data_IF_598256082106
#
_entry.id   IF_598256082106
#
_cell.length_a   1.000
_cell.length_b   1.000
_cell.length_c   1.000
_cell.angle_alpha   90.00
_cell.angle_beta   90.00
_cell.angle_gamma   90.00
#
_symmetry.space_group_name_H-M   'P 1'
#
loop_
_entity.id
_entity.type
_entity.pdbx_description
1 polymer ?
#
# COMPACT_ATOMS: atom_id res chain seq x y z
N UNK A 1 15.15 -13.82 10.76
CA UNK A 1 13.76 -14.15 9.79
C UNK A 1 13.16 -12.40 9.24
N UNK A 2 13.84 -12.64 8.00
CA UNK A 2 12.65 -11.71 7.05
C UNK A 2 11.46 -12.06 6.64
N UNK A 3 10.25 -11.53 7.84
CA UNK A 3 8.63 -11.51 7.62
C UNK A 3 8.61 -11.34 6.05
N UNK A 4 8.18 -12.43 5.47
CA UNK A 4 7.66 -11.94 3.81
C UNK A 4 6.42 -11.18 4.26
N UNK A 5 6.41 -9.53 3.92
CA UNK A 5 5.31 -8.98 4.02
C UNK A 5 4.36 -8.80 3.03
N UNK A 6 3.11 -9.77 2.88
CA UNK A 6 2.25 -10.54 2.04
C UNK A 6 1.58 -9.54 2.10
N UNK A 7 1.34 -9.66 0.23
CA UNK A 7 0.62 -9.06 -0.28
C UNK A 7 -1.07 -8.58 -0.36
N UNK A 8 -1.29 -9.64 0.16
CA UNK A 8 -2.72 -10.06 0.83
C UNK A 8 -2.90 -9.15 1.98
N UNK A 9 -1.65 -9.28 2.94
CA UNK A 9 -2.30 -8.31 4.17
C UNK A 9 -2.24 -7.18 3.91
N UNK A 10 -1.64 -6.53 3.01
CA UNK A 10 -1.61 -4.85 2.67
C UNK A 10 -3.09 -4.61 2.30
N UNK A 11 -3.33 -5.71 1.40
CA UNK A 11 -4.52 -5.25 0.63
C UNK A 11 -5.72 -5.22 1.66
N UNK A 12 -5.76 -6.35 2.55
CA UNK A 12 -7.03 -6.68 3.49
C UNK A 12 -6.64 -5.41 4.80
N UNK A 13 -5.35 -4.53 5.10
CA UNK A 13 -5.02 -3.31 5.70
C UNK A 13 -5.84 -2.26 5.29
N UNK A 14 -5.74 -2.03 3.97
CA UNK A 14 -6.40 -0.82 2.97
C UNK A 14 -7.71 -0.97 2.78
N UNK A 15 -8.18 -2.15 3.18
CA UNK A 15 -10.16 -2.37 3.19
C UNK A 15 -10.35 -1.93 4.63
N UNK A 16 -9.75 -1.75 5.57
CA UNK A 16 -9.75 -1.65 7.05
C UNK A 16 -10.01 0.14 7.18
N UNK A 17 -8.56 0.95 6.54
CA UNK A 17 -8.58 2.02 6.55
C UNK A 17 -8.19 2.30 4.74
N UNK A 18 -8.80 3.37 4.18
CA UNK A 18 -7.80 3.53 2.98
C UNK A 18 -6.03 4.51 3.49
N UNK A 19 -5.13 3.79 2.96
CA UNK A 19 -4.07 3.82 3.16
C UNK A 19 -2.81 3.89 4.53
N UNK A 20 -3.65 2.23 5.26
CA UNK A 20 -2.46 1.59 6.21
C UNK A 20 -1.98 0.82 5.43
N UNK A 21 -2.79 -0.03 4.03
CA UNK A 21 -1.34 -0.43 3.30
C UNK A 21 -0.34 0.07 2.52
N UNK A 22 -0.01 1.20 2.44
CA UNK A 22 1.01 2.57 1.86
C UNK A 22 1.45 2.37 3.09
N UNK A 23 1.63 2.69 4.74
CA UNK A 23 2.40 2.32 5.70
C UNK A 23 2.71 1.04 5.62
N UNK A 24 1.91 0.24 5.77
CA UNK A 24 2.73 -1.45 5.62
C UNK A 24 3.77 -1.90 4.87
N UNK A 25 3.49 -0.90 3.23
CA UNK A 25 4.40 -1.18 2.52
C UNK A 25 6.17 -0.19 2.86
N UNK A 26 6.03 0.28 3.97
CA UNK A 26 7.21 1.22 4.48
C UNK A 26 6.99 2.77 3.77
N UNK A 27 5.66 3.07 3.12
CA UNK A 27 5.62 4.41 2.48
C UNK A 27 4.46 5.52 3.48
N UNK A 28 5.22 6.02 4.27
CA UNK A 28 4.57 6.41 5.00
C UNK A 28 3.64 8.05 4.63
N UNK A 29 4.56 8.73 3.87
CA UNK A 29 4.32 9.89 3.05
C UNK A 29 2.68 9.63 2.46
N UNK A 30 2.92 8.62 1.56
CA UNK A 30 1.43 8.02 1.08
C UNK A 30 0.85 7.99 1.38
N UNK A 31 1.11 6.97 2.33
CA UNK A 31 0.05 6.29 3.54
C UNK A 31 -1.04 7.64 4.18
N UNK A 32 -0.09 8.61 4.84
CA UNK A 32 -0.85 9.64 5.35
C UNK A 32 -2.12 10.29 4.14
N UNK A 33 -1.32 11.26 2.91
CA UNK A 33 -2.11 11.32 1.99
C UNK A 33 -3.28 10.82 1.96
N UNK A 34 -2.84 9.33 1.31
CA UNK A 34 -4.44 8.38 1.41
C UNK A 34 -5.59 8.79 2.50
N UNK A 35 -4.83 8.34 3.57
CA UNK A 35 -5.98 8.51 4.79
C UNK A 35 -6.31 10.46 4.89
N UNK A 36 -5.48 11.08 4.54
CA UNK A 36 -6.01 12.77 5.04
C UNK A 36 -6.83 12.67 3.92
N UNK A 37 -7.28 12.21 2.86
CA UNK A 37 -8.09 12.62 1.71
C UNK A 37 -9.21 12.06 1.67
N UNK A 38 -9.19 10.76 2.45
CA UNK A 38 -10.19 9.86 2.74
C UNK A 38 -10.90 10.22 3.77
N UNK A 39 -10.61 10.93 4.75
CA UNK A 39 -10.84 11.44 6.11
C UNK A 39 -11.63 13.06 5.27
N UNK A 40 -11.22 13.61 4.61
CA UNK A 40 -11.77 14.86 4.10
C UNK A 40 -12.86 14.78 2.93
N UNK A 41 -12.74 13.72 1.95
CA UNK A 41 -14.36 13.10 1.83
C UNK A 41 -15.33 12.70 2.48
N UNK A 42 -15.16 11.61 3.91
CA UNK A 42 -15.73 11.23 4.91
C UNK A 42 -16.31 12.34 5.36
N UNK A 43 -15.53 13.47 6.08
CA UNK A 43 -16.43 14.46 6.34
C UNK A 43 -17.20 15.43 5.68
N UNK A 44 -17.09 15.92 4.40
CA UNK A 44 -18.07 16.30 3.30
C UNK A 44 -18.77 15.67 3.07
N UNK A 45 -19.01 14.25 3.04
CA UNK A 45 -20.09 13.73 3.08
C UNK A 45 -20.81 13.49 4.23
N UNK A 46 -20.58 13.21 5.25
CA UNK A 46 -21.46 13.57 6.33
C UNK A 46 -21.87 14.88 6.90
N UNK A 47 -21.49 15.91 6.22
CA UNK A 47 -22.13 16.92 6.56
C UNK A 47 -23.15 17.42 5.22
N UNK A 48 -22.88 16.63 4.18
CA UNK A 48 -24.13 17.27 3.02
C UNK A 48 -24.75 16.51 2.34
N UNK A 49 -24.15 14.42 3.00
CA UNK A 49 -24.85 13.61 2.27
C UNK A 49 -25.01 13.50 0.59
N UNK A 50 -23.46 14.48 0.12
CA UNK A 50 -23.53 14.38 -1.04
C UNK A 50 -22.90 12.89 -1.74
N UNK A 51 -24.09 12.61 -2.83
CA UNK A 51 -23.59 11.48 -3.67
C UNK A 51 -21.72 11.90 -4.27
N UNK A 52 -21.61 12.52 -4.68
CA UNK A 52 -20.45 12.80 -5.55
C UNK A 52 -19.33 12.76 -4.73
N UNK A 53 -19.18 12.94 -3.54
CA UNK A 53 -18.38 12.71 -2.55
C UNK A 53 -17.66 11.52 -2.02
N UNK A 54 -19.18 10.47 -2.03
CA UNK A 54 -19.10 8.97 -1.68
C UNK A 54 -18.61 8.57 -3.18
N UNK A 55 -19.16 8.93 -4.65
CA UNK A 55 -18.21 8.49 -5.70
C UNK A 55 -16.80 8.79 -5.73
N UNK A 56 -16.57 9.78 -5.17
CA UNK A 56 -15.16 10.45 -5.61
C UNK A 56 -14.12 9.08 -4.34
N UNK A 57 -14.42 9.29 -3.00
CA UNK A 57 -14.06 8.45 -2.76
C UNK A 57 -13.61 6.89 -2.84
N UNK A 58 -15.19 5.97 -3.55
CA UNK A 58 -14.87 4.99 -4.36
C UNK A 58 -13.45 5.02 -5.43
N UNK A 59 -13.48 6.37 -6.37
CA UNK A 59 -12.50 6.60 -6.73
C UNK A 59 -10.89 6.17 -6.49
N UNK A 60 -11.08 7.13 -5.35
CA UNK A 60 -9.66 7.49 -4.45
C UNK A 60 -9.27 5.83 -4.42
N UNK A 61 -9.97 5.32 -3.41
CA UNK A 61 -9.94 3.79 -3.00
C UNK A 61 -9.67 3.11 -3.96
N UNK A 62 -10.13 3.03 -5.21
CA UNK A 62 -9.40 1.84 -6.31
C UNK A 62 -7.86 2.51 -6.76
N UNK A 63 -7.92 3.74 -6.72
CA UNK A 63 -6.12 4.41 -6.92
C UNK A 63 -5.59 4.04 -5.61
N UNK A 64 -5.74 3.90 -4.95
CA UNK A 64 -5.07 3.72 -3.56
C UNK A 64 -4.81 1.98 -3.63
N UNK A 65 -5.60 1.49 -4.04
CA UNK A 65 -5.56 -0.03 -4.11
C UNK A 65 -4.51 -0.40 -5.29
N UNK A 66 -4.68 0.39 -6.21
CA UNK A 66 -3.60 -0.09 -8.03
C UNK A 66 -2.23 0.67 -7.27
N UNK A 67 -2.07 1.85 -6.82
CA UNK A 67 -0.61 2.40 -6.20
C UNK A 67 -0.12 1.16 -5.30
N UNK A 68 -0.91 0.70 -4.40
CA UNK A 68 0.11 -0.16 -3.41
C UNK A 68 0.06 -1.29 -4.05
N UNK A 69 -0.37 -1.91 -4.89
CA UNK A 69 -0.40 -2.97 -5.42
C UNK A 69 0.81 -3.24 -6.56
N UNK A 70 1.27 -1.83 -7.44
CA UNK A 70 2.58 -1.60 -8.05
C UNK A 70 3.35 -1.46 -7.04
N UNK A 71 3.61 -0.76 -5.90
CA UNK A 71 4.51 -0.40 -5.00
C UNK A 71 4.73 -2.19 -4.31
N UNK A 72 3.74 -2.43 -4.11
CA UNK A 72 3.92 -4.22 -3.63
C UNK A 72 4.38 -5.47 -4.39
N UNK A 73 4.18 -4.70 -6.00
CA UNK A 73 5.04 -5.55 -6.99
C UNK A 73 6.24 -5.27 -7.20
N UNK A 74 7.07 -4.00 -7.35
CA UNK A 74 8.31 -3.47 -7.35
C UNK A 74 8.93 -3.75 -6.08
N UNK A 75 8.52 -3.90 -4.99
CA UNK A 75 9.14 -4.85 -3.71
C UNK A 75 9.65 -6.21 -3.92
N UNK A 76 8.58 -6.95 -4.31
CA UNK A 76 8.54 -8.07 -4.67
C UNK A 76 9.74 -8.58 -5.26
N UNK A 77 9.71 -8.00 -6.55
CA UNK A 77 11.10 -8.17 -8.06
C UNK A 77 12.29 -7.57 -7.61
N UNK A 78 12.23 -6.51 -6.50
CA UNK A 78 13.49 -6.07 -5.91
C UNK A 78 14.00 -7.39 -4.86
N UNK A 79 12.97 -7.73 -3.90
CA UNK A 79 13.54 -8.95 -3.75
C UNK A 79 13.86 -10.25 -3.95
N UNK A 80 12.96 -10.26 -5.06
CA UNK A 80 13.78 -11.85 -5.82
C UNK A 80 15.37 -10.93 -6.43
N UNK A 81 15.55 -10.05 -6.42
CA UNK A 81 16.80 -10.15 -7.49
C UNK A 81 17.78 -10.15 -6.42
N UNK A 82 17.51 -9.24 -5.29
CA UNK A 82 18.34 -9.35 -4.23
C UNK A 82 18.57 -10.89 -3.47
N UNK A 83 17.92 -11.55 -3.63
CA UNK A 83 17.94 -12.88 -3.55
C UNK A 83 18.74 -13.88 -4.49
N UNK A 84 18.67 -13.64 -5.73
CA UNK A 84 19.55 -13.96 -7.17
C UNK A 84 20.74 -13.75 -6.63
N UNK A 85 21.35 -12.36 -6.33
CA UNK A 85 22.50 -11.75 -5.98
C UNK A 85 22.98 -12.10 -4.97
N UNK A 86 22.17 -13.09 -3.82
CA UNK A 86 22.94 -13.38 -2.62
C UNK A 86 23.18 -14.88 -2.32
N UNK A 87 22.66 -15.41 -3.73
CA UNK A 87 22.55 -16.73 -4.07
C UNK A 87 24.51 -16.92 -5.36
N UNK A 88 24.71 -16.25 -5.89
CA UNK A 88 25.77 -15.60 -7.25
C UNK A 88 26.70 -15.36 -6.11
N UNK A 89 26.79 -15.09 -4.51
CA UNK A 89 28.50 -14.79 -4.00
C UNK A 89 28.99 -15.78 -3.29
N UNK A 90 29.57 -16.84 -4.16
CA UNK A 90 30.05 -17.55 -3.64
C UNK A 90 30.66 -18.29 -2.51
N UNK A 91 30.07 -19.25 -1.59
CA UNK A 91 30.44 -19.43 -0.25
C UNK A 91 31.89 -19.26 -0.26
N UNK A 92 32.51 -18.31 -0.14
CA UNK A 92 33.90 -17.94 0.34
C UNK A 92 34.26 -19.16 1.40
N UNK A 93 34.94 -20.05 1.43
CA UNK A 93 35.15 -21.53 2.00
C UNK A 93 36.22 -20.51 3.33
N UNK A 94 35.99 -20.10 4.88
CA UNK A 94 36.57 -19.84 5.45
C UNK A 94 36.78 -21.22 6.15
#
# INVERSE_FOLDING_TARGET
>A
MVKRKSLWVAILLQLIIAGLGHIYLGRFLRGAIFILVDLLTSYIYFQEESISALILSIIITIIAIYDSYKIANEMSKQMKIKKESVEEIPEVYI
#
